data_IF_861914547222
#
_entry.id   IF_861914547222
#
_cell.length_a   1.000
_cell.length_b   1.000
_cell.length_c   1.000
_cell.angle_alpha   90.00
_cell.angle_beta   90.00
_cell.angle_gamma   90.00
#
_symmetry.space_group_name_H-M   'P 1'
#
loop_
_entity.id
_entity.type
_entity.pdbx_description
1 polymer ?
#
# COMPACT_ATOMS: atom_id res chain seq x y z
N UNK A 1 -12.64 32.61 45.35
CA UNK A 1 -12.87 31.83 44.38
C UNK A 1 -12.07 30.60 44.70
N UNK A 2 -13.37 29.80 44.46
CA UNK A 2 -12.91 28.61 44.91
C UNK A 2 -13.24 27.41 43.40
N UNK A 3 -11.95 27.01 42.96
CA UNK A 3 -12.75 26.23 42.13
C UNK A 3 -13.05 24.54 42.02
N UNK A 4 -14.35 24.83 41.53
CA UNK A 4 -14.94 23.53 41.98
C UNK A 4 -14.36 22.23 40.99
N UNK A 5 -13.95 21.38 41.74
CA UNK A 5 -13.60 20.41 41.15
C UNK A 5 -14.27 19.60 40.21
N UNK A 6 -15.60 19.64 40.08
CA UNK A 6 -16.67 19.39 38.79
C UNK A 6 -16.56 19.74 37.73
N UNK A 7 -15.88 20.88 37.88
CA UNK A 7 -15.65 21.52 36.58
C UNK A 7 -14.46 20.71 35.37
N UNK A 8 -13.75 20.69 36.66
CA UNK A 8 -12.68 19.60 35.79
C UNK A 8 -13.00 18.02 35.80
N UNK A 9 -13.59 17.54 36.22
CA UNK A 9 -14.17 16.28 35.98
C UNK A 9 -15.09 15.89 35.01
N UNK A 10 -15.87 17.52 34.75
CA UNK A 10 -16.85 17.07 33.46
C UNK A 10 -15.96 17.76 32.12
N UNK A 11 -14.60 18.43 32.08
CA UNK A 11 -13.61 18.64 31.36
C UNK A 11 -13.27 17.42 30.71
N UNK A 12 -12.24 16.19 31.66
CA UNK A 12 -12.16 15.46 31.12
C UNK A 12 -12.68 14.66 30.69
N UNK A 13 -14.43 14.22 31.09
CA UNK A 13 -15.04 13.47 30.27
C UNK A 13 -15.27 13.47 28.89
N UNK A 14 -15.44 14.80 28.18
CA UNK A 14 -15.79 15.57 27.12
C UNK A 14 -14.82 15.15 26.25
N UNK A 15 -13.22 15.42 26.71
CA UNK A 15 -12.05 15.12 25.78
C UNK A 15 -11.75 13.39 25.76
N UNK A 16 -12.05 12.56 26.38
CA UNK A 16 -12.75 11.11 26.07
C UNK A 16 -13.75 10.83 25.18
N UNK A 17 -14.54 11.53 25.43
CA UNK A 17 -16.01 10.90 24.15
C UNK A 17 -15.38 11.89 22.94
N UNK A 18 -14.70 12.90 22.35
CA UNK A 18 -13.95 13.34 21.51
C UNK A 18 -13.13 12.40 20.74
N UNK A 19 -12.94 11.17 21.26
CA UNK A 19 -11.59 9.68 20.57
C UNK A 19 -12.86 9.13 19.40
N UNK A 20 -13.59 9.61 18.82
CA UNK A 20 -14.58 9.24 17.51
C UNK A 20 -13.68 8.77 16.71
N UNK A 21 -12.91 7.37 16.82
CA UNK A 21 -12.20 6.50 15.74
C UNK A 21 -13.10 7.09 14.54
N UNK A 22 -12.81 8.17 13.79
CA UNK A 22 -12.98 7.77 12.30
C UNK A 22 -12.70 6.63 11.05
N UNK A 23 -12.94 5.81 11.59
CA UNK A 23 -13.50 4.57 10.46
C UNK A 23 -13.87 5.22 9.25
N UNK A 24 -12.43 6.00 8.76
CA UNK A 24 -12.34 6.00 7.48
C UNK A 24 -12.73 4.51 7.04
N UNK A 25 -14.15 4.42 6.53
CA UNK A 25 -14.77 3.51 5.09
C UNK A 25 -14.11 4.36 4.05
N UNK A 26 -12.87 4.03 3.54
CA UNK A 26 -12.44 3.83 2.51
C UNK A 26 -13.16 2.49 1.92
N UNK A 27 -14.45 2.81 0.79
CA UNK A 27 -14.40 2.31 -0.14
C UNK A 27 -13.14 2.60 -0.75
N UNK A 28 -12.74 1.07 -0.94
CA UNK A 28 -11.41 0.90 -1.62
C UNK A 28 -12.05 0.84 -2.78
N UNK A 29 -12.23 1.73 -3.67
CA UNK A 29 -12.40 1.54 -5.08
C UNK A 29 -11.40 0.90 -5.58
N UNK A 30 -11.45 -0.35 -5.85
CA UNK A 30 -10.87 -1.21 -6.66
C UNK A 30 -10.70 -0.80 -7.86
N UNK A 31 -9.70 -0.31 -8.63
CA UNK A 31 -9.40 1.07 -9.93
C UNK A 31 -10.69 -0.35 -11.06
N UNK A 32 -11.32 0.69 -11.92
CA UNK A 32 -11.48 -0.22 -13.22
C UNK A 32 -10.21 -1.29 -13.88
N UNK A 33 -9.41 -0.91 -13.76
CA UNK A 33 -8.07 -1.88 -14.08
C UNK A 33 -7.05 -2.58 -13.08
N UNK A 34 -7.66 -3.39 -12.48
CA UNK A 34 -7.05 -4.57 -11.98
C UNK A 34 -6.94 -5.61 -12.95
N UNK A 35 -5.82 -5.79 -13.70
CA UNK A 35 -6.07 -6.95 -14.73
C UNK A 35 -5.49 -8.40 -13.88
N UNK A 36 -4.47 -7.98 -13.08
CA UNK A 36 -4.00 -9.40 -12.35
C UNK A 36 -3.60 -8.98 -11.15
N UNK A 37 -4.20 -9.52 -10.06
CA UNK A 37 -4.04 -9.71 -8.76
C UNK A 37 -3.08 -10.99 -8.10
N UNK A 38 -2.34 -10.80 -7.41
CA UNK A 38 -1.36 -11.50 -6.17
C UNK A 38 -0.35 -12.24 -7.33
N UNK A 39 -0.36 -12.36 -8.30
CA UNK A 39 1.39 -12.67 -9.21
C UNK A 39 2.11 -12.82 -8.68
N UNK A 40 2.52 -14.17 -8.00
CA UNK A 40 3.61 -14.54 -7.26
C UNK A 40 4.65 -14.67 -8.51
N UNK A 41 5.75 -13.64 -8.16
CA UNK A 41 6.96 -13.44 -8.96
C UNK A 41 8.40 -14.85 -8.78
N UNK A 42 8.26 -15.14 -7.57
CA UNK A 42 9.00 -16.10 -6.85
C UNK A 42 8.46 -17.15 -5.99
N UNK A 43 8.91 -18.46 -5.72
CA UNK A 43 8.61 -19.12 -4.87
C UNK A 43 8.99 -19.15 -4.13
N UNK A 44 10.12 -17.84 -3.61
CA UNK A 44 10.96 -18.32 -2.07
C UNK A 44 10.35 -17.83 -1.14
N UNK A 45 8.64 -16.97 -1.38
CA UNK A 45 8.51 -16.25 -0.11
C UNK A 45 6.79 -15.75 -0.58
N UNK A 46 5.44 -16.26 0.35
CA UNK A 46 4.32 -15.61 -0.10
C UNK A 46 4.33 -14.09 0.04
N UNK A 47 5.47 -13.40 0.72
CA UNK A 47 5.60 -12.10 0.59
C UNK A 47 5.60 -11.56 -1.18
N UNK A 48 6.57 -12.56 -2.06
CA UNK A 48 6.69 -11.74 -3.02
C UNK A 48 5.66 -11.98 -4.22
N UNK A 49 4.71 -11.38 -4.00
CA UNK A 49 3.71 -11.07 -4.80
C UNK A 49 3.38 -9.51 -5.55
N UNK A 50 2.86 -9.37 -6.75
CA UNK A 50 2.46 -8.61 -7.24
C UNK A 50 1.28 -8.11 -7.57
N UNK A 51 0.51 -7.11 -8.11
CA UNK A 51 -0.65 -6.39 -8.72
C UNK A 51 -0.26 -5.99 -10.27
N UNK A 52 -0.88 -6.15 -11.24
CA UNK A 52 -0.52 -5.20 -12.38
C UNK A 52 -1.56 -4.60 -12.99
N UNK A 53 -1.35 -3.73 -13.54
CA UNK A 53 -2.51 -2.53 -14.11
C UNK A 53 -2.25 -2.31 -15.23
N UNK A 54 -3.35 -2.30 -15.99
CA UNK A 54 -3.05 -1.86 -17.56
C UNK A 54 -3.73 -0.93 -18.18
N UNK A 55 -3.32 0.15 -18.77
CA UNK A 55 -4.13 0.90 -19.32
C UNK A 55 -4.90 0.91 -20.49
N UNK A 56 -5.96 1.13 -20.82
CA UNK A 56 -6.97 1.16 -21.75
C UNK A 56 -6.17 1.18 -23.08
N UNK A 57 -6.45 0.06 -24.10
CA UNK A 57 -5.88 0.39 -25.65
C UNK A 57 -5.32 -0.68 -25.65
N UNK A 58 -4.71 -1.00 -27.19
CA UNK A 58 -4.19 -1.61 -27.44
C UNK A 58 -2.27 -1.86 -27.31
N UNK A 59 -1.84 -2.55 -26.67
CA UNK A 59 -0.33 -2.15 -26.21
C UNK A 59 0.83 -1.92 -27.87
N UNK A 60 2.26 -2.24 -27.87
CA UNK A 60 2.77 -2.42 -26.24
C UNK A 60 2.63 -1.29 -25.48
N UNK A 61 2.77 -1.42 -24.01
CA UNK A 61 2.65 0.08 -23.37
C UNK A 61 3.76 0.08 -22.51
N UNK A 62 4.63 0.95 -22.14
CA UNK A 62 6.00 1.32 -21.10
C UNK A 62 5.18 0.84 -19.35
N UNK A 63 6.07 0.11 -19.05
CA UNK A 63 5.73 -0.56 -17.32
C UNK A 63 6.58 0.58 -16.00
N UNK A 64 5.88 1.05 -15.07
CA UNK A 64 6.60 1.47 -14.53
C UNK A 64 6.50 0.52 -13.16
N UNK A 65 7.17 -0.05 -12.37
CA UNK A 65 7.33 -0.58 -10.80
C UNK A 65 6.77 0.37 -10.10
N UNK A 66 5.92 0.21 -9.22
CA UNK A 66 5.53 1.35 -7.43
C UNK A 66 5.99 0.12 -6.27
N UNK A 67 6.85 0.67 -6.02
CA UNK A 67 7.87 -0.02 -4.51
C UNK A 67 6.90 0.75 -3.64
N UNK A 68 6.32 0.28 -2.55
CA UNK A 68 6.12 1.00 -1.26
C UNK A 68 7.08 0.97 -0.49
N UNK A 69 6.88 1.94 0.29
CA UNK A 69 8.20 2.16 1.25
C UNK A 69 7.50 1.39 3.11
N UNK A 70 8.20 2.01 4.19
CA UNK A 70 7.69 1.60 5.09
C UNK A 70 9.21 1.20 5.58
N UNK A 71 10.22 1.94 5.46
CA UNK A 71 11.37 1.65 5.88
C UNK A 71 12.24 -0.14 6.23
N UNK A 72 11.55 -0.56 4.70
CA UNK A 72 12.10 -2.39 4.68
C UNK A 72 11.35 -3.28 5.58
N UNK A 73 10.05 -2.77 6.61
CA UNK A 73 9.93 -3.13 8.01
C UNK A 73 8.80 -3.59 8.18
N UNK A 74 7.41 -2.84 7.51
CA UNK A 74 6.41 -2.64 7.18
C UNK A 74 5.79 -2.25 5.66
N UNK A 75 4.71 -2.23 5.69
CA UNK A 75 3.92 -1.74 4.34
C UNK A 75 3.32 -2.84 3.56
N UNK A 76 2.64 -2.69 2.38
CA UNK A 76 2.15 -3.50 1.15
C UNK A 76 1.87 -2.36 0.08
N UNK A 77 1.91 -3.51 -1.39
CA UNK A 77 1.61 -3.05 -2.71
C UNK A 77 0.09 -2.46 -2.61
N UNK A 78 -0.99 -2.68 -2.17
CA UNK A 78 -2.33 -1.90 -1.91
C UNK A 78 -2.21 -0.40 -1.59
N UNK A 79 -0.65 0.48 -0.59
CA UNK A 79 -0.28 1.31 -0.24
C UNK A 79 -0.20 2.10 -1.78
N UNK A 80 0.21 1.84 -3.15
CA UNK A 80 0.71 1.89 -3.82
C UNK A 80 -0.52 2.41 -4.73
N UNK A 81 -2.01 2.24 -4.46
CA UNK A 81 -2.81 2.09 -5.22
C UNK A 81 -3.06 3.10 -6.29
N UNK A 82 -3.27 4.85 -5.85
CA UNK A 82 -3.13 5.80 -5.92
C UNK A 82 -2.06 5.85 -7.37
N UNK A 83 -0.71 5.68 -7.25
CA UNK A 83 0.17 5.85 -7.89
C UNK A 83 -0.33 4.81 -9.20
N UNK A 84 -0.61 3.57 -8.78
CA UNK A 84 -0.81 2.82 -10.01
C UNK A 84 -1.87 3.53 -10.54
N UNK A 85 -3.16 3.72 -10.55
CA UNK A 85 -4.35 4.57 -10.87
C UNK A 85 -3.48 5.75 -12.09
N UNK A 86 -2.57 6.68 -11.17
CA UNK A 86 -2.52 7.89 -11.88
C UNK A 86 -2.12 7.45 -13.36
N UNK A 87 -0.33 6.60 -12.92
CA UNK A 87 0.51 5.70 -14.46
C UNK A 87 -0.43 5.35 -14.95
N UNK A 88 -1.82 4.36 -14.75
CA UNK A 88 -2.77 3.72 -15.43
C UNK A 88 -3.49 4.78 -16.32
N UNK A 89 -3.90 5.61 -15.99
CA UNK A 89 -4.62 6.62 -16.56
C UNK A 89 -4.09 7.54 -17.43
N UNK A 90 -2.47 7.51 -17.67
CA UNK A 90 -1.11 7.82 -18.22
C UNK A 90 -0.48 7.24 -19.17
N UNK A 91 -1.29 5.80 -19.76
CA UNK A 91 -0.53 5.00 -20.57
C UNK A 91 0.15 4.23 -20.61
N UNK A 92 1.18 4.34 -19.00
CA UNK A 92 1.72 3.25 -18.49
C UNK A 92 1.25 1.88 -17.83
N UNK A 93 1.45 0.60 -18.05
CA UNK A 93 1.62 -0.38 -17.06
C UNK A 93 2.18 -0.38 -15.82
N UNK A 94 1.32 -0.67 -14.52
CA UNK A 94 1.84 -0.16 -12.89
C UNK A 94 1.90 -1.41 -12.86
N UNK A 95 2.80 -1.73 -12.08
CA UNK A 95 3.42 -3.39 -11.53
C UNK A 95 3.36 -2.72 -9.73
N UNK A 96 2.48 -2.93 -9.23
CA UNK A 96 2.50 -2.96 -7.52
C UNK A 96 3.10 -3.98 -6.71
N UNK A 97 4.42 -4.02 -5.92
CA UNK A 97 4.99 -5.09 -5.19
C UNK A 97 5.19 -5.29 -3.77
N UNK A 98 4.64 -6.57 -3.63
CA UNK A 98 5.08 -6.82 -1.96
C UNK A 98 6.71 -7.22 -2.28
N UNK A 99 7.55 -6.78 -1.17
CA UNK A 99 8.66 -7.48 -0.97
C UNK A 99 9.20 -7.83 0.12
N UNK A 100 10.02 -9.23 0.23
CA UNK A 100 10.48 -9.36 1.81
C UNK A 100 10.70 -8.14 2.95
N UNK A 101 9.79 -8.45 3.66
CA UNK A 101 10.67 -6.88 4.91
C UNK A 101 11.10 -7.83 6.05
N UNK A 102 12.02 -7.01 6.85
CA UNK A 102 12.91 -7.14 7.34
C UNK A 102 13.11 -8.11 8.42
N UNK A 103 11.71 -7.66 8.96
CA UNK A 103 11.13 -8.83 9.72
C UNK A 103 11.27 -10.99 9.44
N UNK A 104 11.35 -10.86 7.66
CA UNK A 104 11.16 -11.80 7.31
C UNK A 104 12.76 -12.08 7.12
N UNK A 105 13.21 -11.18 6.54
CA UNK A 105 14.30 -11.60 5.69
C UNK A 105 15.48 -10.19 5.08
N UNK A 106 16.70 -10.33 5.71
CA UNK A 106 17.64 -9.15 5.95
C UNK A 106 18.05 -8.61 4.81
N UNK A 107 18.66 -7.39 5.21
CA UNK A 107 19.47 -6.94 3.57
C UNK A 107 20.57 -7.85 3.06
N UNK A 108 20.87 -7.83 1.66
CA UNK A 108 19.56 -7.47 1.05
C UNK A 108 18.42 -7.92 0.10
N UNK A 109 17.79 -8.78 1.28
CA UNK A 109 16.44 -9.63 0.14
C UNK A 109 15.28 -8.62 -0.29
N UNK A 110 14.86 -7.57 -0.25
CA UNK A 110 14.24 -6.70 -0.81
C UNK A 110 14.40 -6.40 -1.86
N UNK A 111 15.67 -5.94 -1.91
CA UNK A 111 16.33 -5.47 -3.24
C UNK A 111 16.68 -6.78 -4.19
N UNK A 112 16.93 -8.03 -3.35
CA UNK A 112 17.12 -9.15 -5.32
C UNK A 112 15.54 -9.85 -5.12
N UNK A 113 14.39 -9.42 -4.08
CA UNK A 113 12.88 -9.23 -4.32
C UNK A 113 12.68 -8.39 -5.47
N UNK A 114 12.65 -7.69 -5.40
CA UNK A 114 12.21 -6.26 -6.02
C UNK A 114 13.40 -6.35 -7.92
N UNK A 115 14.36 -6.80 -7.63
CA UNK A 115 14.93 -7.16 -8.90
C UNK A 115 14.77 -8.43 -9.97
N UNK A 116 14.08 -9.33 -9.41
CA UNK A 116 13.30 -10.60 -9.37
C UNK A 116 12.02 -10.37 -10.14
N UNK A 117 10.65 -8.75 -9.44
CA UNK A 117 10.19 -9.08 -9.97
C UNK A 117 10.09 -8.24 -11.39
N UNK A 118 11.38 -7.71 -11.49
CA UNK A 118 11.53 -6.90 -12.89
C UNK A 118 11.81 -8.04 -13.70
N UNK A 119 12.43 -8.86 -13.46
CA UNK A 119 12.89 -10.17 -14.65
C UNK A 119 11.57 -11.05 -14.61
N UNK A 120 10.83 -10.75 -14.07
CA UNK A 120 9.51 -11.40 -14.16
C UNK A 120 8.82 -10.95 -15.68
N UNK A 121 8.48 -9.74 -15.63
CA UNK A 121 7.78 -8.73 -16.68
C UNK A 121 8.73 -8.83 -17.84
#
# INVERSE_FOLDING_TARGET
MRLDIRFYVTLLIVSVLSCSKEEISQEVDIPEQLNYRNISYSSASEAQKMDIYLPKGEGPFPAVFVIHGGAFKAGDKSAMLPYANDLVNRGFVACSINYRLSTEATFPAAVHDTKAAVRYI
#
